data_IF_324597772313
#
_entry.id   IF_324597772313
#
_cell.length_a   1.000
_cell.length_b   1.000
_cell.length_c   1.000
_cell.angle_alpha   90.00
_cell.angle_beta   90.00
_cell.angle_gamma   90.00
#
_symmetry.space_group_name_H-M   'P 1'
#
loop_
_entity.id
_entity.type
_entity.pdbx_description
1 polymer ?
#
# COMPACT_ATOMS: atom_id res chain seq x y z
N UNK A 1 -2.67 -17.87 12.79
CA UNK A 1 -1.59 -17.65 11.52
C UNK A 1 -2.05 -16.28 10.80
N UNK A 2 -1.20 -16.55 10.06
CA UNK A 2 -0.59 -15.51 9.34
C UNK A 2 -0.25 -15.93 8.00
N UNK A 3 0.02 -14.60 6.85
CA UNK A 3 0.70 -14.44 5.26
C UNK A 3 2.43 -15.43 5.94
N UNK A 4 2.31 -16.71 5.31
CA UNK A 4 3.92 -17.45 4.86
C UNK A 4 4.70 -16.86 3.93
N UNK A 5 5.38 -15.33 4.65
CA UNK A 5 6.18 -14.42 3.44
C UNK A 5 7.54 -15.56 3.09
N UNK A 6 8.09 -16.62 4.22
CA UNK A 6 8.91 -17.48 3.96
C UNK A 6 8.92 -18.40 2.95
N UNK A 7 7.85 -18.96 2.20
CA UNK A 7 7.48 -19.69 1.53
C UNK A 7 8.36 -19.44 0.63
N UNK A 8 8.87 -21.19 -0.13
CA UNK A 8 9.62 -21.17 -1.29
C UNK A 8 9.11 -22.12 -1.93
N UNK A 9 9.64 -21.64 -3.64
CA UNK A 9 9.08 -22.21 -4.91
C UNK A 9 10.11 -23.36 -5.25
N UNK A 10 9.95 -24.13 -6.68
CA UNK A 10 10.29 -25.08 -7.23
C UNK A 10 12.10 -25.21 -7.08
N UNK A 11 12.32 -23.95 -7.02
CA UNK A 11 13.67 -24.13 -6.87
C UNK A 11 14.24 -23.58 -5.82
N UNK A 12 13.83 -23.69 -4.26
CA UNK A 12 14.21 -23.66 -3.12
C UNK A 12 14.48 -21.91 -2.66
N UNK A 13 13.74 -21.58 -3.77
CA UNK A 13 13.97 -19.85 -3.23
C UNK A 13 13.21 -19.62 -2.72
N UNK A 14 13.07 -18.26 -2.04
CA UNK A 14 12.05 -17.33 -1.24
C UNK A 14 11.32 -16.68 -2.18
N UNK A 15 9.69 -17.16 -2.08
CA UNK A 15 8.82 -16.65 -3.39
C UNK A 15 9.03 -14.96 -3.15
N UNK A 16 8.77 -14.30 -2.02
CA UNK A 16 8.39 -13.11 -2.02
C UNK A 16 9.88 -11.96 -1.51
N UNK A 17 11.11 -12.60 -1.62
CA UNK A 17 12.08 -12.43 -1.60
C UNK A 17 12.65 -11.76 -0.39
N UNK A 18 13.40 -10.31 -0.04
CA UNK A 18 13.59 -9.51 0.42
C UNK A 18 12.24 -8.93 0.95
N UNK A 19 11.33 -8.76 -0.06
CA UNK A 19 9.87 -7.78 0.15
C UNK A 19 9.22 -7.41 1.51
N UNK A 20 9.30 -8.32 2.49
CA UNK A 20 8.71 -8.35 3.40
C UNK A 20 9.98 -9.16 4.73
N UNK A 21 10.70 -9.06 4.37
CA UNK A 21 12.17 -9.20 5.51
C UNK A 21 12.44 -8.48 6.89
N UNK A 22 11.35 -7.32 7.13
CA UNK A 22 11.27 -7.11 8.03
C UNK A 22 9.69 -6.67 8.80
N UNK A 23 9.62 -6.71 10.09
CA UNK A 23 8.40 -6.45 10.71
C UNK A 23 7.53 -5.01 9.88
N UNK A 24 7.80 -3.85 9.55
CA UNK A 24 7.65 -2.59 9.24
C UNK A 24 7.21 -3.02 7.63
N UNK A 25 7.88 -3.62 7.26
CA UNK A 25 7.45 -4.03 5.98
C UNK A 25 5.87 -5.31 5.67
N UNK A 26 6.18 -5.72 6.79
CA UNK A 26 4.86 -6.72 7.21
C UNK A 26 3.44 -5.50 7.63
N UNK A 27 4.16 -4.49 8.42
CA UNK A 27 3.07 -3.45 9.28
C UNK A 27 2.31 -2.93 7.83
N UNK A 28 2.88 -2.19 7.24
CA UNK A 28 2.50 -1.52 6.34
C UNK A 28 1.94 -2.48 5.27
N UNK A 29 1.96 -3.48 5.11
CA UNK A 29 1.00 -4.54 4.18
C UNK A 29 -0.30 -4.38 5.02
N UNK A 30 -0.85 -4.72 6.33
CA UNK A 30 -1.88 -4.70 7.24
C UNK A 30 -2.12 -3.03 7.08
N UNK A 31 -1.36 -2.10 7.03
CA UNK A 31 -1.99 -0.72 7.30
C UNK A 31 -2.63 -0.59 6.25
N UNK A 32 -2.58 -1.38 5.17
CA UNK A 32 -3.21 -0.71 3.86
C UNK A 32 -4.14 -1.42 3.46
N UNK A 33 -4.82 -2.81 4.48
CA UNK A 33 -5.94 -3.25 4.84
C UNK A 33 -6.87 -2.53 5.61
N UNK A 34 -5.96 -1.83 6.60
CA UNK A 34 -6.40 -1.05 7.82
C UNK A 34 -6.54 -1.83 9.00
N UNK A 35 -5.70 -2.72 9.07
CA UNK A 35 -5.42 -3.66 9.99
C UNK A 35 -6.66 -4.41 10.25
N UNK A 36 -7.75 -4.87 9.52
CA UNK A 36 -9.14 -5.67 9.56
C UNK A 36 -8.62 -7.03 9.39
N UNK A 37 -9.17 -7.48 10.62
CA UNK A 37 -8.70 -8.92 10.92
C UNK A 37 -9.76 -9.97 9.64
N UNK A 38 -11.08 -9.88 9.25
CA UNK A 38 -11.52 -10.13 8.09
C UNK A 38 -10.96 -10.11 6.59
N UNK A 39 -10.51 -8.59 6.45
CA UNK A 39 -9.62 -8.52 4.94
C UNK A 39 -8.40 -9.37 5.19
N UNK A 40 -7.40 -9.43 6.07
CA UNK A 40 -6.38 -10.26 6.65
C UNK A 40 -6.45 -12.06 6.70
N UNK A 41 -7.77 -12.23 6.88
CA UNK A 41 -7.80 -13.09 6.89
C UNK A 41 -8.08 -14.24 5.54
N UNK A 42 -8.89 -12.75 4.86
CA UNK A 42 -9.55 -13.52 3.64
C UNK A 42 -8.37 -13.84 2.81
N UNK A 43 -7.12 -12.35 2.61
CA UNK A 43 -5.91 -12.44 2.21
C UNK A 43 -5.03 -13.40 2.46
N UNK A 44 -4.85 -14.06 3.49
CA UNK A 44 -4.09 -15.18 3.75
C UNK A 44 -4.44 -16.48 2.97
N UNK A 45 -5.86 -16.69 3.09
CA UNK A 45 -6.86 -17.51 2.18
C UNK A 45 -6.66 -17.24 0.82
N UNK A 46 -6.66 -16.35 0.43
CA UNK A 46 -6.30 -15.92 -1.56
C UNK A 46 -4.88 -16.51 -1.79
N UNK A 47 -3.61 -15.91 -0.95
CA UNK A 47 -2.41 -15.86 -1.12
C UNK A 47 -2.17 -17.79 -1.06
N UNK A 48 -2.91 -18.43 0.02
CA UNK A 48 -2.56 -19.73 0.53
C UNK A 48 -3.08 -20.15 -0.90
N UNK A 49 -4.23 -20.32 -1.72
CA UNK A 49 -4.55 -20.76 -2.77
C UNK A 49 -4.02 -20.70 -3.92
N UNK A 50 -3.50 -19.63 -4.18
CA UNK A 50 -2.43 -18.81 -5.01
C UNK A 50 -1.30 -19.80 -4.92
N UNK A 51 -0.44 -19.90 -4.20
CA UNK A 51 1.14 -20.94 -3.83
C UNK A 51 0.66 -21.88 -3.69
N UNK A 52 -0.29 -22.65 -3.54
CA UNK A 52 -0.76 -24.14 -3.78
C UNK A 52 -0.93 -24.81 -4.73
N UNK A 53 -0.51 -26.13 -5.38
CA UNK A 53 -0.34 -26.83 -6.43
C UNK A 53 -1.76 -26.97 -7.24
N UNK A 54 -1.62 -26.54 -8.45
CA UNK A 54 -0.30 -26.35 -9.52
C UNK A 54 0.30 -24.89 -8.64
N UNK A 55 1.49 -24.90 -8.50
CA UNK A 55 2.32 -23.49 -8.29
C UNK A 55 2.80 -22.88 -9.86
N UNK A 56 2.29 -22.02 -9.64
CA UNK A 56 2.96 -21.62 -11.45
C UNK A 56 3.15 -20.17 -11.34
N UNK A 57 4.18 -19.64 -12.03
CA UNK A 57 4.82 -18.25 -12.25
C UNK A 57 3.73 -16.89 -12.34
N UNK A 58 2.58 -17.08 -13.13
CA UNK A 58 1.32 -16.42 -12.74
C UNK A 58 0.75 -16.22 -11.88
N UNK A 59 0.39 -17.20 -10.80
CA UNK A 59 0.04 -17.57 -9.43
C UNK A 59 0.79 -16.56 -8.66
N UNK A 60 2.28 -16.65 -9.00
CA UNK A 60 3.49 -16.09 -7.83
C UNK A 60 3.17 -14.40 -8.45
N UNK A 61 3.62 -14.36 -9.51
CA UNK A 61 3.27 -13.01 -10.08
C UNK A 61 2.15 -11.90 -9.39
N UNK A 62 1.21 -12.57 -9.39
CA UNK A 62 0.00 -11.96 -9.11
C UNK A 62 0.10 -11.85 -7.45
N UNK A 63 0.49 -12.91 -6.72
CA UNK A 63 0.35 -12.91 -5.21
C UNK A 63 1.88 -11.64 -4.66
N UNK A 64 2.62 -11.81 -5.70
CA UNK A 64 3.88 -10.71 -5.50
C UNK A 64 3.03 -9.02 -5.46
N UNK A 65 2.62 -9.16 -6.51
CA UNK A 65 2.38 -7.83 -6.89
C UNK A 65 1.21 -7.49 -6.18
N UNK A 66 -0.26 -8.33 -5.75
CA UNK A 66 -0.87 -7.60 -4.53
C UNK A 66 -0.19 -7.51 -2.90
N UNK A 67 0.69 -8.07 -2.57
CA UNK A 67 1.07 -7.78 -1.61
C UNK A 67 1.93 -6.37 -1.50
N UNK A 68 2.91 -6.61 -2.57
CA UNK A 68 3.35 -5.43 -2.71
C UNK A 68 3.04 -3.94 -3.09
N UNK A 69 1.32 -4.26 -3.67
CA UNK A 69 0.69 -2.84 -3.91
C UNK A 69 -0.51 -2.66 -2.53
N UNK A 70 -0.62 -3.67 -1.77
CA UNK A 70 -1.26 -3.51 -0.51
C UNK A 70 -0.40 -2.63 0.70
N UNK A 71 0.82 -3.11 0.31
CA UNK A 71 2.31 -2.62 1.62
C UNK A 71 1.95 -0.88 1.07
N UNK A 72 2.36 -1.25 -0.36
CA UNK A 72 2.98 0.67 -1.16
C UNK A 72 1.61 1.42 -0.49
N UNK A 73 0.14 0.97 -0.68
CA UNK A 73 -0.83 1.26 -0.20
C UNK A 73 -0.64 1.89 1.42
N UNK A 74 -0.19 1.03 2.47
CA UNK A 74 0.22 1.28 3.64
C UNK A 74 1.40 2.45 3.95
N UNK A 75 2.52 1.54 3.00
CA UNK A 75 3.86 2.78 3.32
C UNK A 75 3.71 4.63 2.43
N UNK A 76 2.94 4.80 1.80
CA UNK A 76 2.89 6.28 1.51
C UNK A 76 2.30 6.95 2.55
N UNK A 77 1.25 6.44 3.08
CA UNK A 77 0.40 7.13 4.18
C UNK A 77 1.30 7.35 5.57
N UNK A 78 2.42 5.83 5.63
CA UNK A 78 3.12 6.26 6.67
C UNK A 78 4.23 7.62 6.53
N UNK A 79 4.81 7.07 5.56
CA UNK A 79 5.89 7.92 4.90
C UNK A 79 5.83 9.60 5.08
N UNK A 80 4.41 10.09 5.12
CA UNK A 80 4.32 10.91 5.42
C UNK A 80 3.84 11.40 6.70
N UNK A 81 3.02 10.68 7.76
CA UNK A 81 2.86 11.13 9.12
C UNK A 81 3.82 10.14 10.26
N UNK A 82 4.83 9.23 9.70
CA UNK A 82 5.56 8.54 10.63
C UNK A 82 6.99 9.18 10.59
N UNK A 83 7.22 9.08 12.25
CA UNK A 83 8.33 9.22 12.50
C UNK A 83 9.88 8.41 12.21
N UNK A 84 9.61 7.15 11.80
CA UNK A 84 9.75 5.63 12.02
C UNK A 84 10.77 5.40 10.66
N UNK A 85 10.13 6.29 9.35
CA UNK A 85 10.49 6.12 8.16
C UNK A 85 11.92 6.48 7.97
N UNK A 86 13.01 6.35 6.82
CA UNK A 86 13.84 6.99 6.25
C UNK A 86 13.42 7.72 5.61
N UNK A 87 11.73 8.35 5.06
CA UNK A 87 11.36 9.02 4.40
C UNK A 87 10.45 10.52 5.26
N UNK A 88 11.57 10.48 6.09
CA UNK A 88 10.38 11.55 7.30
C UNK A 88 9.80 12.76 6.53
N UNK A 89 8.33 12.99 6.18
CA UNK A 89 8.21 14.27 5.66
C UNK A 89 7.55 14.94 6.91
N UNK A 90 6.39 14.77 7.42
CA UNK A 90 5.99 15.68 8.40
C UNK A 90 6.64 14.86 9.74
N UNK A 91 7.05 14.01 9.80
CA UNK A 91 7.56 13.59 11.09
C UNK A 91 9.07 14.27 11.18
N UNK A 92 10.09 13.79 12.13
CA UNK A 92 11.37 13.97 12.96
C UNK A 92 11.14 15.51 13.16
N UNK A 93 9.91 16.23 13.62
CA UNK A 93 9.49 17.64 14.18
C UNK A 93 9.51 18.39 12.75
N UNK A 94 9.70 18.16 11.62
CA UNK A 94 9.29 19.10 10.71
C UNK A 94 7.94 19.80 10.83
N UNK A 95 6.48 18.65 11.30
CA UNK A 95 5.44 19.40 11.40
C UNK A 95 5.72 20.63 12.64
N UNK A 96 6.36 20.38 13.89
CA UNK A 96 7.00 21.22 15.02
C UNK A 96 6.98 22.69 14.33
N UNK A 97 8.61 22.59 13.36
CA UNK A 97 8.67 23.56 13.22
C UNK A 97 7.95 24.48 11.97
N UNK A 98 7.22 23.39 11.24
CA UNK A 98 6.22 24.30 10.16
C UNK A 98 4.66 25.25 11.17
N UNK A 99 4.43 24.98 12.13
CA UNK A 99 3.50 24.87 12.97
C UNK A 99 4.26 26.10 13.65
N UNK A 100 5.39 26.34 14.19
CA UNK A 100 6.00 27.36 15.03
C UNK A 100 6.08 28.41 14.22
N UNK A 101 6.58 28.37 12.57
CA UNK A 101 7.12 29.30 12.07
C UNK A 101 5.97 29.89 11.15
N UNK A 102 5.10 28.99 10.14
CA UNK A 102 4.41 29.51 9.42
C UNK A 102 2.83 29.81 9.83
N UNK A 103 2.39 31.34 9.10
CA UNK A 103 1.00 31.45 9.31
C UNK A 103 0.03 30.71 8.90
N UNK A 104 -0.59 30.60 9.48
CA UNK A 104 -1.74 29.21 9.21
C UNK A 104 -2.26 29.53 7.19
N UNK A 105 -2.19 30.57 7.06
CA UNK A 105 -2.76 31.08 5.48
C UNK A 105 -1.51 30.66 4.50
N UNK A 106 -0.19 30.27 4.99
CA UNK A 106 0.17 29.29 4.33
C UNK A 106 0.11 27.66 4.32
N UNK A 107 -0.71 27.37 5.42
CA UNK A 107 -0.61 25.69 5.47
C UNK A 107 -1.90 25.65 5.08
N UNK A 108 -2.60 25.88 3.88
CA UNK A 108 -3.64 25.96 3.33
C UNK A 108 -3.61 24.61 2.12
N UNK A 109 -2.14 24.81 1.40
CA UNK A 109 -2.15 23.59 0.75
C UNK A 109 -1.95 22.74 0.97
N UNK A 110 -0.34 22.40 2.19
CA UNK A 110 -0.44 21.59 3.48
C UNK A 110 -1.59 20.70 3.10
N UNK A 111 -2.79 21.88 4.17
CA UNK A 111 -3.90 20.84 4.55
C UNK A 111 -4.68 20.21 3.49
N UNK A 112 -5.16 20.99 2.29
CA UNK A 112 -5.60 20.19 1.53
C UNK A 112 -4.69 18.99 0.97
N UNK A 113 -3.36 19.02 0.90
CA UNK A 113 -2.94 17.99 0.33
C UNK A 113 -3.33 16.52 1.29
N UNK A 114 -3.21 17.00 2.31
CA UNK A 114 -2.93 15.47 3.54
C UNK A 114 -4.61 15.13 3.45
N UNK A 115 -5.61 15.84 3.19
CA UNK A 115 -6.80 15.94 3.55
C UNK A 115 -7.14 14.82 1.74
N UNK A 116 -6.72 15.24 0.89
CA UNK A 116 -7.27 14.35 -0.13
C UNK A 116 -6.33 13.35 -0.04
N UNK A 117 -5.09 12.92 0.14
CA UNK A 117 -4.33 11.56 1.12
C UNK A 117 -5.30 10.89 1.41
N UNK A 118 -5.76 11.16 2.75
CA UNK A 118 -6.40 10.79 3.98
C UNK A 118 -7.60 10.29 3.02
N UNK A 119 -8.31 10.88 2.34
CA UNK A 119 -10.27 10.63 1.31
C UNK A 119 -9.39 9.40 0.50
N UNK A 120 -8.19 9.58 -0.16
CA UNK A 120 -8.10 8.76 -1.30
C UNK A 120 -6.94 7.50 -0.03
N UNK A 121 -6.87 7.64 0.63
CA UNK A 121 -6.59 6.03 1.26
C UNK A 121 -7.66 5.52 1.66
N UNK A 122 -8.67 5.79 1.90
CA UNK A 122 -9.76 5.72 2.57
C UNK A 122 -10.59 5.28 1.56
N UNK A 123 -11.06 5.66 0.40
CA UNK A 123 -11.54 5.18 -0.59
C UNK A 123 -10.94 3.55 -1.50
N UNK A 124 -9.53 4.08 -1.76
CA UNK A 124 -8.68 2.80 -1.52
C UNK A 124 -8.84 1.79 -1.03
N UNK A 125 -8.76 1.69 -0.13
CA UNK A 125 -9.10 0.47 1.40
C UNK A 125 -10.27 0.00 1.00
N UNK A 126 -11.78 0.68 0.61
CA UNK A 126 -12.73 0.14 0.54
C UNK A 126 -12.93 -0.91 -0.70
N UNK A 127 -12.14 0.14 -2.12
CA UNK A 127 -12.02 -0.69 -3.21
C UNK A 127 -11.47 -2.07 -2.89
N UNK A 128 -9.88 -2.44 -2.23
CA UNK A 128 -9.18 -3.14 -2.16
C UNK A 128 -10.18 -3.95 -1.05
N UNK A 129 -10.90 -4.04 -0.35
CA UNK A 129 -11.54 -5.21 0.73
C UNK A 129 -12.74 -5.92 -0.26
N UNK A 130 -13.25 -4.83 -1.00
CA UNK A 130 -14.24 -5.66 -2.18
C UNK A 130 -14.12 -6.35 -2.97
N UNK A 131 -12.76 -6.19 -3.31
CA UNK A 131 -11.95 -6.93 -4.68
C UNK A 131 -11.83 -8.24 -3.58
N UNK A 132 -10.99 -8.13 -2.38
CA UNK A 132 -10.54 -9.29 -1.53
C UNK A 132 -11.56 -10.33 -0.83
N UNK A 133 -12.76 -9.43 -0.87
CA UNK A 133 -13.83 -10.24 -0.73
C UNK A 133 -14.28 -11.43 -1.55
N UNK A 134 -14.52 -10.47 -2.37
CA UNK A 134 -14.60 -11.37 -3.75
C UNK A 134 -14.48 -12.42 -4.07
N UNK A 135 -12.72 -12.08 -4.55
CA UNK A 135 -12.18 -12.92 -5.14
C UNK A 135 -12.04 -14.54 -3.85
N UNK A 136 -11.86 -14.26 -2.16
CA UNK A 136 -11.71 -15.07 -1.63
C UNK A 136 -12.80 -16.12 -1.73
N UNK A 137 -14.12 -15.45 -2.20
CA UNK A 137 -15.75 -16.44 -2.30
C UNK A 137 -15.30 -17.22 -3.56
N UNK A 138 -13.75 -17.13 -4.57
CA UNK A 138 -13.80 -18.03 -5.99
C UNK A 138 -13.22 -19.25 -5.29
N UNK A 139 -13.55 -20.06 -6.21
CA UNK A 139 -12.50 -21.78 -6.16
C UNK A 139 -11.55 -21.99 -7.10
N UNK A 140 -12.06 -21.34 -7.94
CA UNK A 140 -10.91 -21.78 -8.98
C UNK A 140 -9.75 -20.19 -9.76
N UNK A 141 -8.60 -20.67 -9.61
CA UNK A 141 -7.58 -20.38 -9.52
C UNK A 141 -7.59 -18.83 -10.50
N UNK A 142 -8.08 -19.22 -12.02
CA UNK A 142 -8.38 -18.11 -12.62
C UNK A 142 -9.40 -16.84 -12.70
N UNK A 143 -10.62 -17.34 -11.70
CA UNK A 143 -11.49 -16.75 -11.33
C UNK A 143 -10.98 -15.52 -10.55
N UNK A 144 -10.12 -15.95 -9.51
CA UNK A 144 -9.52 -15.68 -8.39
C UNK A 144 -8.13 -14.36 -9.02
N UNK A 145 -7.58 -14.90 -10.09
CA UNK A 145 -6.65 -14.19 -10.65
C UNK A 145 -7.22 -13.09 -11.48
N UNK A 146 -8.83 -13.15 -11.97
CA UNK A 146 -9.29 -12.48 -12.79
C UNK A 146 -10.21 -11.26 -11.72
N UNK A 147 -10.14 -11.51 -10.49
CA UNK A 147 -10.94 -10.87 -9.60
C UNK A 147 -9.91 -9.57 -8.88
N UNK A 148 -8.51 -10.55 -8.72
CA UNK A 148 -7.58 -9.35 -8.13
C UNK A 148 -6.91 -8.57 -8.80
N UNK A 149 -7.15 -8.23 -10.43
CA UNK A 149 -6.28 -7.68 -11.71
C UNK A 149 -6.65 -6.12 -11.44
N UNK A 150 -7.40 -5.55 -10.53
CA UNK A 150 -7.69 -4.15 -10.18
C UNK A 150 -6.42 -3.73 -9.68
N UNK A 151 -6.28 -4.72 -8.51
CA UNK A 151 -4.96 -4.88 -7.68
C UNK A 151 -3.31 -5.12 -8.19
N UNK A 152 -3.89 -6.12 -8.46
CA UNK A 152 -2.41 -7.60 -8.71
C UNK A 152 -1.29 -6.81 -10.26
N UNK A 153 -3.04 -5.87 -11.28
CA UNK A 153 -1.88 -5.66 -12.45
C UNK A 153 -1.30 -4.11 -12.57
N UNK A 154 -0.31 -3.74 -13.14
CA UNK A 154 0.14 -2.32 -13.34
C UNK A 154 -1.20 -1.72 -13.94
N UNK A 155 -1.50 -2.09 -14.74
CA UNK A 155 -2.42 -0.93 -15.47
C UNK A 155 -4.06 -1.31 -14.56
N UNK A 156 -4.21 -1.83 -13.71
CA UNK A 156 -5.26 -2.34 -12.86
C UNK A 156 -5.59 -0.60 -12.13
N UNK A 157 -6.82 -0.38 -12.19
CA UNK A 157 -7.09 0.86 -11.49
C UNK A 157 -6.81 0.88 -10.17
N UNK A 158 -7.04 -0.02 -9.35
CA UNK A 158 -6.78 0.60 -7.84
C UNK A 158 -4.73 0.73 -7.67
N UNK A 159 -4.42 -0.26 -8.41
CA UNK A 159 -2.82 -0.09 -8.78
C UNK A 159 -2.60 1.03 -9.33
N UNK A 160 -3.21 1.65 -10.20
CA UNK A 160 -3.07 3.05 -10.91
C UNK A 160 -3.49 4.05 -9.65
N UNK A 161 -3.96 4.34 -9.09
CA UNK A 161 -4.25 4.88 -8.22
C UNK A 161 -3.52 5.05 -6.86
N UNK A 162 -2.51 3.84 -6.75
CA UNK A 162 -1.71 3.79 -5.91
C UNK A 162 0.05 4.27 -6.42
N UNK A 163 0.32 4.08 -7.61
CA UNK A 163 1.33 4.32 -7.99
C UNK A 163 1.83 4.71 -8.92
N UNK A 164 0.89 5.17 -9.47
CA UNK A 164 0.87 5.82 -10.87
C UNK A 164 1.38 7.63 -10.84
N UNK A 165 2.12 7.93 -10.87
CA UNK A 165 2.56 9.20 -10.70
C UNK A 165 1.91 10.39 -11.92
N UNK A 166 1.26 9.81 -12.63
CA UNK A 166 0.64 10.56 -13.74
C UNK A 166 -0.77 10.87 -13.20
N UNK A 167 -1.45 10.37 -12.17
CA UNK A 167 -2.76 10.40 -12.31
C UNK A 167 -2.36 11.62 -10.43
N UNK A 168 -3.02 12.59 -10.53
CA UNK A 168 -2.98 13.66 -9.86
C UNK A 168 -2.96 13.02 -8.29
N UNK A 169 -4.13 12.71 -7.81
CA UNK A 169 -4.50 12.22 -7.08
C UNK A 169 -4.20 10.74 -6.39
N UNK A 170 -3.07 10.40 -7.19
CA UNK A 170 -2.24 9.09 -6.49
C UNK A 170 -1.92 8.99 -5.09
N UNK A 171 -1.63 7.55 -4.72
CA UNK A 171 -0.67 8.01 -3.81
C UNK A 171 0.59 8.53 -3.69
N UNK A 172 1.04 7.96 -4.56
CA UNK A 172 2.64 8.19 -4.87
C UNK A 172 2.88 9.60 -5.20
N UNK A 173 1.84 10.25 -6.31
CA UNK A 173 2.31 11.53 -6.30
C UNK A 173 1.44 12.30 -5.30
N UNK A 174 0.50 12.60 -4.38
CA UNK A 174 0.09 12.64 -3.16
C UNK A 174 0.96 12.89 -2.24
N UNK A 175 1.99 11.64 -1.92
CA UNK A 175 3.05 11.81 -1.18
C UNK A 175 4.37 12.44 -1.34
N UNK A 176 4.26 12.33 -2.86
CA UNK A 176 5.56 13.94 -3.16
C UNK A 176 5.29 15.25 -3.41
N UNK A 177 3.93 15.29 -3.66
CA UNK A 177 3.58 16.98 -3.77
C UNK A 177 3.36 16.90 -1.87
N UNK A 178 3.33 16.36 -1.15
CA UNK A 178 3.37 16.82 0.50
C UNK A 178 4.62 16.78 1.13
N UNK A 179 5.55 16.16 0.42
CA UNK A 179 6.85 16.66 0.42
C UNK A 179 7.79 17.77 -0.01
N UNK A 180 7.14 18.27 -1.05
CA UNK A 180 7.70 19.20 -1.96
C UNK A 180 6.84 20.51 -0.99
N UNK A 181 5.78 20.13 -0.73
CA UNK A 181 5.52 21.75 0.44
C UNK A 181 6.17 21.85 1.54
N UNK A 182 6.46 20.47 2.20
CA UNK A 182 6.75 20.32 3.84
C UNK A 182 8.26 21.10 3.57
N UNK A 183 8.52 20.66 2.43
CA UNK A 183 10.20 21.72 1.99
C UNK A 183 9.91 22.85 1.58
N UNK A 184 9.22 23.20 0.96
CA UNK A 184 9.03 24.45 0.64
C UNK A 184 8.56 25.45 2.19
N UNK A 185 7.78 24.89 3.17
CA UNK A 185 7.57 25.55 4.33
C UNK A 185 8.47 25.47 4.80
N UNK A 186 9.49 24.67 5.15
CA UNK A 186 10.96 24.55 5.85
C UNK A 186 11.53 25.75 5.36
N UNK A 187 11.93 25.96 4.52
CA UNK A 187 12.26 27.25 3.76
C UNK A 187 12.39 28.62 4.09
N UNK A 188 11.28 28.79 4.62
CA UNK A 188 10.58 30.37 5.07
C UNK A 188 11.12 30.51 6.38
#
# INVERSE_FOLDING_TARGET
MGIAFDKLDANGSVIFGQEFDSDDKKDYLYAGINYEQVSATNLESIINKLLTDPLSDDNISVAKNLLSTLKNLGKYVDDVINNATSDKILGGGNLEQILTRCEDSKLENLSYLLDTMFFQRQDLINRVRQVIDLANRKSELAKIRSHLYPIANLRGDINGDIENMQIEVSLKKLKDDIRIEVNRLLQQ
#
